data_IF_524631801137
#
_entry.id   IF_524631801137
#
_cell.length_a   1.000
_cell.length_b   1.000
_cell.length_c   1.000
_cell.angle_alpha   90.00
_cell.angle_beta   90.00
_cell.angle_gamma   90.00
#
_symmetry.space_group_name_H-M   'P 1'
#
loop_
_entity.id
_entity.type
_entity.pdbx_description
1 polymer ?
#
# COMPACT_ATOMS: atom_id res chain seq x y z
N UNK A 1 3.28 -11.50 -18.90
CA UNK A 1 3.16 -10.81 -17.80
C UNK A 1 1.57 -11.25 -17.09
N UNK A 2 1.29 -11.75 -15.87
CA UNK A 2 0.14 -12.10 -15.61
C UNK A 2 -0.84 -11.43 -15.67
N UNK A 3 -1.14 -10.92 -16.49
CA UNK A 3 -2.79 -10.00 -16.38
C UNK A 3 -3.58 -9.89 -16.05
N UNK A 4 -4.13 -11.52 -15.19
CA UNK A 4 -5.07 -12.08 -14.27
C UNK A 4 -4.52 -11.22 -12.78
N UNK A 5 -3.03 -11.19 -12.56
CA UNK A 5 -3.02 -10.41 -11.53
C UNK A 5 -3.19 -9.02 -11.21
N UNK A 6 -2.84 -8.42 -12.31
CA UNK A 6 -2.86 -6.92 -12.47
C UNK A 6 -3.80 -6.56 -12.68
N UNK A 7 -5.20 -7.59 -13.35
CA UNK A 7 -6.71 -7.27 -13.02
C UNK A 7 -7.27 -7.09 -11.66
N UNK A 8 -6.78 -8.26 -10.61
CA UNK A 8 -7.58 -8.26 -9.49
C UNK A 8 -6.42 -7.23 -8.83
N UNK A 9 -5.52 -6.56 -8.72
CA UNK A 9 -4.71 -5.60 -8.14
C UNK A 9 -5.11 -4.43 -8.18
N UNK A 10 -5.64 -3.79 -9.55
CA UNK A 10 -6.85 -2.93 -10.33
C UNK A 10 -8.05 -2.91 -9.07
N UNK A 11 -9.03 -3.86 -8.82
CA UNK A 11 -10.04 -4.16 -8.70
C UNK A 11 -9.48 -3.68 -7.31
N UNK A 12 -9.25 -4.28 -6.27
CA UNK A 12 -8.61 -4.36 -4.89
C UNK A 12 -7.83 -2.13 -4.77
N UNK A 13 -7.27 -1.70 -5.69
CA UNK A 13 -7.30 -0.26 -6.09
C UNK A 13 -8.33 0.56 -5.95
N UNK A 14 -9.10 0.53 -7.11
CA UNK A 14 -10.58 0.77 -7.14
C UNK A 14 -11.38 0.76 -5.91
N UNK A 15 -11.27 -0.62 -5.47
CA UNK A 15 -12.29 -0.73 -4.19
C UNK A 15 -11.98 -0.29 -2.84
N UNK A 16 -10.33 -0.17 -2.92
CA UNK A 16 -9.32 1.01 -1.76
C UNK A 16 -10.18 2.32 -2.10
N UNK A 17 -9.64 2.86 -3.17
CA UNK A 17 -10.18 4.30 -3.27
C UNK A 17 -11.64 4.46 -3.05
N UNK A 18 -12.19 3.99 -3.24
CA UNK A 18 -13.83 3.88 -2.95
C UNK A 18 -13.99 4.46 -1.42
N UNK A 19 -13.86 3.12 -0.43
CA UNK A 19 -12.99 3.12 0.73
C UNK A 19 -12.51 4.74 1.25
N UNK A 20 -11.52 4.97 0.49
CA UNK A 20 -10.90 6.03 1.01
C UNK A 20 -11.66 7.25 0.71
N UNK A 21 -11.94 7.67 -0.70
CA UNK A 21 -12.93 8.78 -1.02
C UNK A 21 -14.04 8.50 0.07
N UNK A 22 -14.34 7.89 0.26
CA UNK A 22 -16.11 7.86 1.03
C UNK A 22 -15.14 8.75 2.74
N UNK A 23 -14.32 7.61 3.09
CA UNK A 23 -13.57 8.22 4.37
C UNK A 23 -13.30 9.84 4.60
N UNK A 24 -12.61 10.08 3.35
CA UNK A 24 -12.59 11.71 3.40
C UNK A 24 -13.98 12.26 3.77
N UNK A 25 -14.97 12.00 3.12
CA UNK A 25 -16.46 12.23 3.56
C UNK A 25 -16.64 12.22 4.98
N UNK A 26 -16.12 11.71 5.98
CA UNK A 26 -16.34 10.95 7.04
C UNK A 26 -17.58 9.93 7.19
N UNK A 27 -17.69 9.48 6.28
CA UNK A 27 -18.60 7.80 6.15
C UNK A 27 -17.94 6.68 6.73
N UNK A 28 -18.55 6.32 7.92
CA UNK A 28 -17.81 5.98 8.93
C UNK A 28 -18.14 4.17 8.06
N UNK A 29 -17.18 3.48 7.93
CA UNK A 29 -17.38 1.82 7.40
C UNK A 29 -16.65 1.26 8.23
N UNK A 30 -16.72 1.20 9.56
CA UNK A 30 -16.40 0.66 10.91
C UNK A 30 -17.07 -0.63 11.06
N UNK A 31 -18.62 -0.51 10.62
CA UNK A 31 -19.60 -1.60 10.49
C UNK A 31 -19.40 -2.73 9.41
N UNK A 32 -18.39 -2.50 8.67
CA UNK A 32 -18.03 -3.12 7.60
C UNK A 32 -16.58 -3.02 7.39
N UNK A 33 -16.00 -3.65 8.56
CA UNK A 33 -14.97 -4.07 9.27
C UNK A 33 -14.52 -5.59 8.51
N UNK A 34 -15.17 -6.30 7.85
CA UNK A 34 -15.16 -7.16 7.16
C UNK A 34 -14.35 -7.67 5.85
N UNK A 35 -14.67 -6.39 5.36
CA UNK A 35 -14.45 -5.66 3.60
C UNK A 35 -13.58 -5.00 3.54
N UNK A 36 -13.00 -4.27 5.16
CA UNK A 36 -11.55 -3.58 4.89
C UNK A 36 -10.61 -4.54 5.61
N UNK A 37 -10.90 -5.93 6.19
CA UNK A 37 -10.05 -6.88 6.25
C UNK A 37 -9.57 -7.54 4.99
N UNK A 38 -10.66 -8.08 4.04
CA UNK A 38 -10.88 -9.01 2.96
C UNK A 38 -9.65 -8.14 2.32
N UNK A 39 -9.88 -6.85 2.01
CA UNK A 39 -8.94 -6.15 0.98
C UNK A 39 -7.02 -6.05 2.24
N UNK A 40 -7.61 -6.07 3.49
CA UNK A 40 -5.58 -6.06 4.19
C UNK A 40 -5.45 -7.21 3.59
N UNK A 41 -6.05 -8.55 3.70
CA UNK A 41 -5.60 -9.80 3.11
C UNK A 41 -5.08 -9.74 1.84
N UNK A 42 -6.88 -9.42 1.04
CA UNK A 42 -6.05 -9.55 -0.67
C UNK A 42 -5.06 -8.84 -0.79
N UNK A 43 -4.64 -7.91 -0.38
CA UNK A 43 -2.86 -6.93 -0.77
C UNK A 43 -2.16 -8.34 -0.68
N UNK A 44 -1.47 -8.87 0.61
CA UNK A 44 -0.89 -10.00 0.73
C UNK A 44 -1.03 -11.16 -0.13
N UNK A 45 -2.06 -11.52 -0.55
CA UNK A 45 -2.54 -12.43 -1.99
C UNK A 45 -1.58 -11.84 -2.94
N UNK A 46 -1.83 -10.77 -3.64
CA UNK A 46 -1.10 -10.18 -4.64
C UNK A 46 0.50 -9.46 -4.44
N UNK A 47 1.04 -9.05 -3.42
CA UNK A 47 1.95 -8.25 -3.34
C UNK A 47 3.29 -9.65 -2.54
N UNK A 48 2.91 -10.59 -2.75
CA UNK A 48 3.23 -11.91 -2.62
C UNK A 48 4.21 -12.04 -3.58
N UNK A 49 3.65 -12.48 -4.94
CA UNK A 49 3.94 -12.52 -5.92
C UNK A 49 4.50 -11.70 -6.75
N UNK A 50 4.18 -10.55 -7.04
CA UNK A 50 4.86 -9.24 -7.13
C UNK A 50 6.01 -9.28 -6.51
N UNK A 51 6.22 -9.27 -4.80
CA UNK A 51 7.64 -9.12 -4.60
C UNK A 51 8.51 -10.27 -5.32
N UNK A 52 8.40 -11.78 -5.50
CA UNK A 52 8.81 -12.79 -5.95
C UNK A 52 9.52 -12.78 -7.17
N UNK A 53 7.98 -12.27 -7.75
CA UNK A 53 8.59 -12.05 -9.37
C UNK A 53 9.86 -10.65 -9.40
N UNK A 54 9.27 -9.99 -8.46
CA UNK A 54 10.56 -8.19 -9.20
C UNK A 54 12.14 -8.68 -8.93
N UNK A 55 12.01 -9.90 -7.56
CA UNK A 55 13.28 -9.69 -7.42
C UNK A 55 14.14 -10.89 -8.19
N UNK A 56 12.97 -11.68 -8.44
CA UNK A 56 13.57 -12.55 -10.04
C UNK A 56 13.99 -11.77 -10.88
N UNK A 57 13.37 -11.37 -11.60
CA UNK A 57 13.75 -10.32 -12.64
C UNK A 57 14.34 -8.90 -12.37
N UNK A 58 14.78 -8.10 -11.59
CA UNK A 58 14.92 -7.07 -11.46
C UNK A 58 16.13 -7.44 -10.03
N UNK A 59 16.23 -8.49 -9.21
CA UNK A 59 17.23 -8.97 -8.27
C UNK A 59 16.69 -8.25 -7.23
N UNK A 60 17.73 -8.69 -6.06
CA UNK A 60 17.15 -8.82 -4.97
C UNK A 60 16.99 -6.93 -4.39
N UNK A 61 18.12 -6.34 -4.77
CA UNK A 61 18.01 -5.04 -4.22
C UNK A 61 18.12 -4.15 -5.63
N UNK A 62 17.12 -3.75 -6.52
CA UNK A 62 16.97 -3.06 -7.90
C UNK A 62 17.37 -1.73 -7.50
N UNK A 63 18.47 -0.98 -7.84
CA UNK A 63 18.53 0.32 -7.81
C UNK A 63 17.38 1.10 -8.34
N UNK A 64 17.02 1.88 -8.18
CA UNK A 64 15.91 2.95 -8.50
C UNK A 64 16.13 3.77 -9.65
N UNK A 65 17.48 3.37 -10.34
CA UNK A 65 17.08 3.88 -12.06
C UNK A 65 16.76 2.70 -12.99
N UNK A 66 16.78 1.05 -12.39
CA UNK A 66 16.88 -0.32 -13.44
C UNK A 66 15.16 -0.10 -13.08
N UNK A 67 14.39 -0.01 -11.97
CA UNK A 67 13.19 0.30 -11.67
C UNK A 67 12.52 1.55 -12.44
N UNK A 68 13.06 3.04 -12.76
CA UNK A 68 12.60 3.89 -13.88
C UNK A 68 12.68 3.43 -15.25
N UNK A 69 13.45 2.83 -15.85
CA UNK A 69 14.47 2.37 -16.90
C UNK A 69 13.05 1.16 -17.40
N UNK A 70 12.46 0.55 -16.60
CA UNK A 70 11.60 -0.69 -16.94
C UNK A 70 9.92 -0.36 -16.84
N UNK A 71 9.74 1.00 -16.43
CA UNK A 71 8.86 1.44 -16.94
C UNK A 71 8.64 2.87 -17.55
N UNK A 72 7.10 3.11 -18.02
CA UNK A 72 6.76 4.31 -18.54
C UNK A 72 6.71 5.38 -17.37
N UNK A 73 7.22 7.12 -17.80
CA UNK A 73 7.97 7.86 -16.89
C UNK A 73 6.12 8.67 -16.11
N UNK A 74 5.34 8.31 -16.73
CA UNK A 74 4.02 8.63 -16.24
C UNK A 74 3.52 7.52 -15.42
N UNK A 75 4.22 6.75 -15.33
CA UNK A 75 3.18 5.19 -14.09
C UNK A 75 4.59 5.76 -13.02
N UNK A 76 5.74 6.03 -13.11
CA UNK A 76 6.59 6.14 -12.05
C UNK A 76 6.32 7.44 -11.57
N UNK A 77 5.86 8.68 -11.87
CA UNK A 77 4.86 9.91 -11.81
C UNK A 77 4.11 9.53 -10.55
N UNK A 78 3.33 8.93 -11.42
CA UNK A 78 1.88 8.49 -10.41
C UNK A 78 2.24 7.67 -9.30
N UNK A 79 3.00 6.61 -9.29
CA UNK A 79 3.10 5.95 -8.11
C UNK A 79 4.32 6.76 -6.70
N UNK A 80 4.66 7.66 -7.09
CA UNK A 80 5.51 9.02 -6.79
C UNK A 80 4.29 9.87 -6.16
N UNK A 81 3.57 10.37 -6.40
CA UNK A 81 2.23 11.03 -6.62
C UNK A 81 1.57 10.50 -4.97
N UNK A 82 1.18 8.84 -5.65
CA UNK A 82 0.19 7.80 -4.61
C UNK A 82 0.89 7.97 -3.51
N UNK A 83 2.32 7.76 -3.47
CA UNK A 83 3.73 7.53 -2.31
C UNK A 83 3.45 8.52 -1.21
N UNK A 84 3.64 10.01 -2.12
CA UNK A 84 3.57 11.03 -1.48
C UNK A 84 2.06 11.77 -0.04
N UNK A 85 1.41 11.20 -1.16
CA UNK A 85 -0.55 11.55 -0.55
C UNK A 85 0.01 10.42 0.42
N UNK A 86 -0.29 9.21 0.23
CA UNK A 86 -0.32 8.15 1.44
C UNK A 86 0.56 9.02 2.76
N UNK A 87 1.98 9.02 2.56
CA UNK A 87 2.76 9.65 3.22
C UNK A 87 2.14 10.85 4.22
N UNK A 88 1.99 12.14 3.73
CA UNK A 88 1.79 12.85 3.87
C UNK A 88 -0.24 12.50 4.93
N UNK A 89 -1.06 11.72 3.91
CA UNK A 89 -2.50 10.89 5.30
C UNK A 89 -2.26 10.77 5.80
N UNK A 90 -1.05 9.65 6.13
CA UNK A 90 -0.80 8.68 7.21
C UNK A 90 -0.28 10.09 8.40
N UNK A 91 0.72 10.91 8.09
CA UNK A 91 1.22 11.98 9.29
C UNK A 91 0.56 12.74 9.79
N UNK A 92 -1.31 12.90 8.47
CA UNK A 92 -2.63 13.87 9.57
C UNK A 92 -3.18 12.98 10.40
N UNK A 93 -3.37 11.86 9.91
CA UNK A 93 -4.29 10.81 10.54
C UNK A 93 -3.37 10.32 11.96
N UNK A 94 -2.07 10.40 11.83
CA UNK A 94 -0.98 10.01 13.11
C UNK A 94 -1.44 11.50 14.42
N UNK A 95 -1.24 12.74 13.24
CA UNK A 95 -1.36 14.21 14.16
C UNK A 95 -2.73 14.19 14.84
N UNK A 96 -3.47 13.47 13.81
CA UNK A 96 -5.21 14.04 14.10
C UNK A 96 -5.44 13.23 15.61
N UNK A 97 -5.01 11.52 15.65
CA UNK A 97 -5.51 11.12 16.60
C UNK A 97 -4.40 10.86 17.65
N UNK A 98 -3.37 11.52 17.71
CA UNK A 98 -2.95 11.53 19.04
C UNK A 98 -1.54 10.53 19.11
N UNK A 99 -1.61 9.71 17.66
CA UNK A 99 -1.08 8.14 17.94
C UNK A 99 -1.65 7.18 18.34
N UNK A 100 -3.32 7.51 18.65
CA UNK A 100 -3.88 6.55 19.48
C UNK A 100 -4.96 5.96 17.91
N UNK A 101 -5.78 4.90 19.29
CA UNK A 101 -6.96 4.92 18.20
C UNK A 101 -8.29 4.83 19.21
N UNK A 102 -9.11 4.66 18.37
CA UNK A 102 -10.80 5.26 19.15
C UNK A 102 -11.23 3.80 19.55
N UNK A 103 -11.54 2.87 20.56
CA UNK A 103 -12.32 2.06 21.06
C UNK A 103 -13.50 2.55 22.24
N UNK A 104 -14.07 1.26 22.56
CA UNK A 104 -14.92 1.63 23.36
C UNK A 104 -14.82 0.40 24.30
N UNK A 105 -14.17 0.78 25.77
CA UNK A 105 -14.07 0.45 27.43
C UNK A 105 -15.32 0.95 28.27
N UNK A 106 -15.43 -0.23 28.41
CA UNK A 106 -16.97 -0.12 29.74
C UNK A 106 -18.27 0.75 29.39
N UNK A 107 -18.57 0.60 28.01
CA UNK A 107 -19.49 1.91 27.55
C UNK A 107 -18.90 3.06 26.75
N UNK A 108 -17.93 3.49 27.58
CA UNK A 108 -17.41 4.80 27.40
C UNK A 108 -16.25 4.80 25.67
N UNK A 109 -16.93 5.69 24.79
CA UNK A 109 -15.70 6.07 23.90
C UNK A 109 -14.49 6.56 24.34
N UNK A 110 -13.60 5.68 24.09
CA UNK A 110 -12.01 6.29 24.46
C UNK A 110 -11.18 6.38 23.52
N UNK A 111 -9.96 6.94 23.25
CA UNK A 111 -8.53 7.21 22.44
C UNK A 111 -7.53 6.49 23.42
N UNK A 112 -7.11 5.73 22.72
CA UNK A 112 -6.16 5.15 23.50
C UNK A 112 -5.05 4.54 22.43
N UNK A 113 -3.46 3.68 22.77
CA UNK A 113 -2.67 3.72 22.65
C UNK A 113 -1.57 2.52 23.14
N UNK A 114 -1.69 1.69 22.84
CA UNK A 114 -0.80 0.51 23.21
C UNK A 114 -1.27 -0.31 24.85
N UNK A 115 -2.94 0.18 25.11
CA UNK A 115 -3.74 0.11 25.94
C UNK A 115 -3.48 0.63 27.39
N UNK A 116 -2.77 2.12 26.86
CA UNK A 116 -2.97 3.33 27.82
C UNK A 116 -4.09 4.26 27.27
N UNK A 117 -5.05 4.22 28.25
CA UNK A 117 -5.94 5.22 27.58
C UNK A 117 -5.19 6.53 27.85
N UNK A 118 -5.63 7.66 26.81
CA UNK A 118 -5.20 8.99 26.33
C UNK A 118 -6.10 9.56 26.82
N UNK A 119 -7.43 9.96 26.16
CA UNK A 119 -8.44 10.66 27.00
C UNK A 119 -10.01 10.23 26.53
N UNK A 120 -10.87 10.00 27.33
CA UNK A 120 -12.30 10.01 26.87
C UNK A 120 -12.59 10.56 25.54
N UNK A 121 -13.37 10.35 25.14
CA UNK A 121 -14.50 10.92 23.62
C UNK A 121 -15.40 11.10 23.86
N UNK A 122 -16.00 12.19 23.05
CA UNK A 122 -17.54 12.39 22.86
C UNK A 122 -17.72 11.52 21.66
N UNK A 123 -19.15 11.02 21.55
CA UNK A 123 -19.62 10.26 20.04
C UNK A 123 -19.55 11.31 18.91
N UNK A 124 -19.48 12.28 18.45
CA UNK A 124 -18.54 12.91 17.78
C UNK A 124 -16.99 12.59 17.28
N UNK A 125 -16.39 12.74 18.10
CA UNK A 125 -15.38 12.46 18.13
C UNK A 125 -14.71 11.59 17.74
N UNK A 126 -15.32 10.13 18.89
CA UNK A 126 -15.23 9.00 18.16
C UNK A 126 -15.21 8.47 16.49
N UNK A 127 -16.73 8.82 16.14
CA UNK A 127 -17.03 8.91 14.63
C UNK A 127 -16.14 9.44 14.17
N UNK A 128 -15.30 10.09 14.00
CA UNK A 128 -14.28 11.37 13.47
C UNK A 128 -13.11 10.57 13.51
N UNK A 129 -12.63 10.11 14.81
CA UNK A 129 -11.40 9.14 14.86
C UNK A 129 -11.78 8.14 13.85
N UNK A 130 -12.73 7.05 13.96
CA UNK A 130 -13.09 6.33 13.28
C UNK A 130 -12.72 6.22 11.74
N UNK A 131 -13.69 7.25 11.20
CA UNK A 131 -13.53 7.76 10.00
C UNK A 131 -12.06 7.91 9.04
N UNK A 132 -11.29 8.33 10.53
CA UNK A 132 -9.27 8.90 10.15
C UNK A 132 -8.68 7.66 10.06
N UNK A 133 -9.18 6.41 11.14
CA UNK A 133 -8.50 5.17 10.83
C UNK A 133 -8.50 4.56 10.07
N UNK A 134 -10.21 4.58 9.12
CA UNK A 134 -10.39 4.27 8.02
C UNK A 134 -9.59 5.22 6.66
N UNK A 135 -9.77 5.86 6.75
CA UNK A 135 -8.58 7.00 5.84
C UNK A 135 -7.26 6.72 5.66
N UNK A 136 -7.08 6.30 7.03
CA UNK A 136 -5.18 5.92 7.35
C UNK A 136 -4.79 4.72 6.54
N UNK A 137 -5.69 3.37 6.97
CA UNK A 137 -5.47 2.28 6.00
C UNK A 137 -6.01 2.23 4.38
N UNK A 138 -6.40 2.80 4.33
CA UNK A 138 -7.08 2.82 2.97
C UNK A 138 -6.25 3.43 2.09
N UNK A 139 -5.49 4.40 2.24
CA UNK A 139 -4.09 5.57 1.36
C UNK A 139 -3.42 4.61 1.81
N UNK A 140 -2.95 3.66 2.54
CA UNK A 140 -1.61 2.69 2.08
C UNK A 140 -2.60 1.71 1.34
N UNK A 141 -3.59 1.12 1.44
CA UNK A 141 -3.84 0.12 0.06
C UNK A 141 -4.00 0.64 -1.00
N UNK A 142 -4.10 2.02 -1.26
CA UNK A 142 -4.03 2.73 -2.44
C UNK A 142 -2.67 2.13 -3.11
N UNK A 143 -1.69 2.15 -2.41
CA UNK A 143 -0.31 3.00 -2.99
C UNK A 143 -0.08 0.96 -2.83
N UNK A 144 -0.19 -0.28 -1.53
CA UNK A 144 0.14 -1.31 -1.88
C UNK A 144 -0.85 -2.22 -3.23
N UNK A 145 -1.93 -1.52 -3.56
CA UNK A 145 -2.86 -2.36 -4.87
C UNK A 145 -1.51 -1.61 -6.25
N UNK A 146 -1.69 0.09 -6.38
CA UNK A 146 -1.40 0.51 -6.91
C UNK A 146 0.23 -0.44 -7.93
N UNK A 147 1.23 -1.07 -6.49
CA UNK A 147 2.66 -1.29 -7.05
C UNK A 147 2.42 -2.49 -8.11
N UNK A 148 1.64 -3.40 -7.31
CA UNK A 148 1.55 -4.88 -7.83
C UNK A 148 0.97 -4.14 -9.30
N UNK A 149 -0.14 -3.85 -9.65
CA UNK A 149 -1.02 -3.75 -10.92
C UNK A 149 0.31 -2.69 -11.81
N UNK A 150 0.95 -1.56 -11.29
CA UNK A 150 1.91 -1.19 -12.24
C UNK A 150 3.00 -2.32 -13.22
N UNK A 151 3.15 -3.04 -12.05
CA UNK A 151 3.89 -4.06 -12.08
C UNK A 151 4.06 -4.92 -13.31
N UNK A 152 2.34 -5.76 -13.29
CA UNK A 152 2.05 -7.09 -13.73
C UNK A 152 1.52 -6.17 -14.97
N UNK A 153 1.09 -4.54 -14.99
CA UNK A 153 0.19 -4.42 -16.33
C UNK A 153 1.35 -3.58 -17.53
N UNK A 154 2.53 -2.77 -16.51
CA UNK A 154 3.41 -2.26 -17.77
C UNK A 154 4.86 -1.84 -17.68
N UNK A 155 5.43 -3.14 -16.97
CA UNK A 155 6.43 -3.63 -16.68
C UNK A 155 7.29 -3.63 -18.20
N UNK A 156 7.78 -3.12 -18.61
CA UNK A 156 8.72 -3.20 -20.16
C UNK A 156 9.49 -4.69 -19.74
N UNK A 157 9.39 -5.36 -20.80
CA UNK A 157 10.43 -6.73 -20.81
C UNK A 157 11.23 -6.53 -21.00
N UNK A 158 13.11 -6.75 -20.40
CA UNK A 158 13.96 -6.55 -20.34
C UNK A 158 14.31 -7.77 -21.58
N UNK A 159 14.69 -6.64 -22.95
CA UNK A 159 15.40 -7.61 -23.60
C UNK A 159 16.59 -8.57 -23.43
N UNK A 160 17.51 -8.37 -22.58
CA UNK A 160 18.79 -8.54 -21.82
C UNK A 160 18.88 -9.98 -21.27
N UNK A 161 19.38 -10.72 -22.39
CA UNK A 161 19.62 -12.34 -21.51
C UNK A 161 19.48 -12.32 -20.41
N UNK A 162 19.16 -13.41 -19.89
CA UNK A 162 19.31 -13.61 -18.16
C UNK A 162 20.50 -13.99 -17.84
N UNK A 163 21.82 -13.45 -18.09
CA UNK A 163 22.96 -14.06 -17.68
C UNK A 163 24.26 -12.81 -18.46
N UNK A 164 24.19 -11.63 -18.74
CA UNK A 164 25.26 -10.87 -19.16
C UNK A 164 25.72 -10.91 -17.66
N UNK A 165 25.51 -10.69 -16.56
CA UNK A 165 26.06 -10.52 -14.91
C UNK A 165 27.35 -11.66 -14.63
N UNK A 166 27.11 -12.69 -15.63
CA UNK A 166 28.03 -13.52 -14.61
C UNK A 166 29.59 -12.88 -14.66
N UNK A 167 30.04 -13.35 -13.94
CA UNK A 167 31.94 -12.81 -13.49
C UNK A 167 32.21 -13.70 -14.87
N UNK A 168 33.46 -12.82 -15.72
CA UNK A 168 33.96 -13.62 -16.52
C UNK A 168 35.20 -14.10 -16.01
N UNK A 169 34.95 -15.09 -15.27
CA UNK A 169 36.50 -15.64 -14.70
C UNK A 169 37.84 -16.00 -15.28
N UNK A 170 38.63 -15.05 -15.52
CA UNK A 170 39.93 -14.60 -16.61
C UNK A 170 40.47 -16.08 -15.81
N UNK A 171 40.23 -16.85 -16.85
CA UNK A 171 41.00 -18.01 -17.30
C UNK A 171 41.98 -17.87 -17.53
N UNK A 172 43.27 -17.26 -17.44
CA UNK A 172 44.50 -17.43 -17.61
C UNK A 172 45.10 -18.37 -16.99
N UNK A 173 45.13 -19.44 -18.03
CA UNK A 173 45.58 -20.79 -18.55
C UNK A 173 46.85 -20.22 -19.45
N UNK A 174 47.67 -20.70 -18.98
CA UNK A 174 49.52 -20.63 -19.55
C UNK A 174 50.37 -19.35 -19.00
#
# INVERSE_FOLDING_TARGET
MNHFIAFIALVGFILSLVVHISALFGIDFSDHLPFILVLTIGVFVIYAPFVISSQIHLGERPKFSKIRDSFPNWVIVIGIAIFIYMFINFVLVMVATEGGSPDIWNDKYVLHSHGTLIRELTQAEYSFFKANEIRGLSGHLLFFYFIPFAYFKFRKKSNLPLNSDAPKNNMLVS
#
